data_IF_417959239385
#
_entry.id   IF_417959239385
#
_cell.length_a   1.000
_cell.length_b   1.000
_cell.length_c   1.000
_cell.angle_alpha   90.00
_cell.angle_beta   90.00
_cell.angle_gamma   90.00
#
_symmetry.space_group_name_H-M   'P 1'
#
loop_
_entity.id
_entity.type
_entity.pdbx_description
1 polymer ?
#
# COMPACT_ATOMS: atom_id res chain seq x y z
N UNK A 1 15.67 -42.92 43.81
CA UNK A 1 15.84 -42.55 41.80
C UNK A 1 14.73 -40.98 42.03
N UNK A 2 15.37 -40.02 41.27
CA UNK A 2 15.22 -38.49 41.02
C UNK A 2 13.81 -38.03 40.90
N UNK A 3 13.51 -37.23 41.68
CA UNK A 3 12.47 -36.12 41.57
C UNK A 3 12.06 -35.60 40.27
N UNK A 4 10.85 -35.33 39.99
CA UNK A 4 10.48 -33.88 39.18
C UNK A 4 10.28 -33.87 37.64
N UNK A 5 9.14 -33.80 37.10
CA UNK A 5 8.75 -32.73 35.99
C UNK A 5 7.81 -32.47 36.62
N UNK A 6 7.42 -31.12 37.37
CA UNK A 6 6.27 -30.26 37.25
C UNK A 6 6.59 -29.08 36.56
N UNK A 7 5.78 -29.00 35.11
CA UNK A 7 5.85 -27.82 34.36
C UNK A 7 4.03 -27.75 34.41
N UNK A 8 3.60 -26.80 34.84
CA UNK A 8 3.82 -25.31 34.54
C UNK A 8 2.64 -24.79 33.89
N UNK A 9 1.02 -25.27 33.91
CA UNK A 9 -0.48 -24.69 33.64
C UNK A 9 0.25 -23.31 34.90
N UNK A 10 0.60 -22.43 33.67
CA UNK A 10 0.34 -20.81 34.28
C UNK A 10 -0.20 -20.37 33.01
N UNK A 11 -1.43 -19.44 33.17
CA UNK A 11 -1.91 -18.87 34.30
C UNK A 11 -1.21 -17.29 34.01
N UNK A 12 -1.24 -16.70 32.60
CA UNK A 12 -0.25 -15.43 32.62
C UNK A 12 -2.22 -14.47 31.48
N UNK A 13 -2.89 -14.75 32.95
CA UNK A 13 -3.53 -13.38 32.77
C UNK A 13 -2.48 -11.67 33.54
N UNK A 14 -1.88 -10.93 31.91
CA UNK A 14 -1.78 -10.12 31.95
C UNK A 14 -2.78 -9.00 32.21
N UNK A 15 -3.62 -8.56 32.86
CA UNK A 15 -4.30 -7.66 32.93
C UNK A 15 -3.28 -6.34 33.26
N UNK A 16 -3.13 -5.19 32.23
CA UNK A 16 -2.27 -4.42 32.58
C UNK A 16 -3.09 -3.59 31.55
N UNK A 17 -3.94 -2.84 32.15
CA UNK A 17 -4.61 -1.64 32.18
C UNK A 17 -3.54 -0.64 32.25
N UNK A 18 -2.89 0.03 30.86
CA UNK A 18 -2.64 1.09 31.02
C UNK A 18 -3.09 2.23 30.33
N UNK A 19 -4.19 2.59 30.92
CA UNK A 19 -4.81 3.98 30.29
C UNK A 19 -3.93 5.16 29.90
N UNK A 20 -3.90 5.30 28.69
CA UNK A 20 -3.40 6.72 28.57
C UNK A 20 -2.05 6.80 28.01
N UNK A 21 -1.07 6.72 26.42
CA UNK A 21 -0.12 6.77 26.18
C UNK A 21 -0.51 7.38 24.68
N UNK A 22 -1.22 8.35 23.95
CA UNK A 22 -1.57 9.18 22.60
C UNK A 22 -2.13 7.88 21.58
N UNK A 23 -3.37 8.55 21.64
CA UNK A 23 -4.08 8.38 20.19
C UNK A 23 -3.55 6.69 19.07
N UNK A 24 -4.37 6.07 19.38
CA UNK A 24 -4.06 5.27 17.76
C UNK A 24 -5.22 4.56 17.77
N UNK A 25 -5.98 5.79 16.87
CA UNK A 25 -6.78 5.44 16.18
C UNK A 25 -5.94 4.54 15.02
N UNK A 26 -6.21 3.36 14.91
CA UNK A 26 -5.94 2.20 13.88
C UNK A 26 -6.14 2.54 12.84
N UNK A 27 -5.36 3.60 12.59
CA UNK A 27 -5.82 4.04 10.82
C UNK A 27 -6.14 3.27 9.70
N UNK A 28 -7.40 3.01 8.88
CA UNK A 28 -8.10 1.91 8.68
C UNK A 28 -7.07 1.43 7.38
N UNK A 29 -6.21 1.68 6.97
CA UNK A 29 -5.23 1.12 5.89
C UNK A 29 -4.32 0.55 7.03
N UNK A 30 -3.85 0.82 7.56
CA UNK A 30 -2.72 -0.65 8.67
C UNK A 30 -3.75 -1.53 8.87
N UNK A 31 -5.00 -1.11 9.31
CA UNK A 31 -5.75 -2.57 9.59
C UNK A 31 -5.66 -3.45 8.28
N UNK A 32 -6.15 -2.98 7.12
CA UNK A 32 -6.24 -3.33 5.73
C UNK A 32 -4.88 -4.09 5.41
N UNK A 33 -4.03 -3.22 5.49
CA UNK A 33 -2.32 -3.67 5.22
C UNK A 33 -2.24 -4.90 5.87
N UNK A 34 -1.95 -5.14 7.24
CA UNK A 34 -1.85 -6.63 8.29
C UNK A 34 -3.06 -7.16 7.31
N UNK A 35 -3.95 -7.19 7.23
CA UNK A 35 -4.98 -8.57 6.30
C UNK A 35 -4.26 -8.61 4.77
N UNK A 36 -4.17 -8.27 4.44
CA UNK A 36 -3.32 -8.39 3.16
C UNK A 36 -2.05 -9.08 3.02
N UNK A 37 -1.10 -8.44 3.86
CA UNK A 37 0.29 -8.39 3.78
C UNK A 37 1.00 -9.18 4.74
N UNK A 38 1.52 -10.23 4.97
CA UNK A 38 2.08 -10.70 6.39
C UNK A 38 3.47 -9.94 6.35
N UNK A 39 3.32 -9.09 7.66
CA UNK A 39 4.50 -7.92 7.77
C UNK A 39 5.41 -7.81 8.61
N UNK A 40 5.35 -9.50 9.53
CA UNK A 40 6.26 -9.41 10.22
C UNK A 40 7.47 -9.66 10.05
N UNK A 41 7.92 -9.73 8.84
CA UNK A 41 9.55 -10.15 8.70
C UNK A 41 10.55 -8.83 7.55
N UNK A 42 9.21 -8.00 7.55
CA UNK A 42 9.79 -6.59 6.66
C UNK A 42 10.32 -5.59 7.48
N UNK A 43 11.28 -5.05 7.25
CA UNK A 43 11.89 -3.64 7.73
C UNK A 43 11.23 -2.54 7.38
N UNK A 44 10.67 -1.92 8.34
CA UNK A 44 10.08 -0.44 7.79
C UNK A 44 11.51 0.62 7.68
N UNK A 45 10.63 1.67 6.30
CA UNK A 45 11.57 2.70 6.32
C UNK A 45 10.91 3.96 6.82
N UNK A 46 11.93 4.78 6.76
CA UNK A 46 11.29 6.66 7.37
C UNK A 46 11.27 6.70 6.36
N UNK A 47 9.40 7.48 5.90
CA UNK A 47 8.91 7.90 4.66
C UNK A 47 8.29 9.47 5.04
N UNK A 48 8.20 10.11 4.40
CA UNK A 48 7.40 11.65 4.31
C UNK A 48 5.94 11.34 3.52
N UNK A 49 5.09 12.52 3.64
CA UNK A 49 4.02 12.54 3.05
C UNK A 49 4.25 12.49 1.31
N UNK A 50 4.15 12.21 0.16
CA UNK A 50 2.69 11.50 0.38
C UNK A 50 2.70 9.91 0.46
N UNK A 51 4.00 9.61 0.81
CA UNK A 51 4.42 7.98 1.20
C UNK A 51 3.78 7.89 2.98
N UNK A 52 3.32 6.98 3.03
CA UNK A 52 2.88 6.91 3.89
C UNK A 52 3.40 5.43 4.65
N UNK A 53 4.10 4.69 4.47
CA UNK A 53 4.70 3.92 4.86
C UNK A 53 5.39 2.77 3.83
N UNK A 54 6.93 2.44 3.87
CA UNK A 54 7.41 1.48 2.98
C UNK A 54 8.72 0.51 3.97
N UNK A 55 7.95 -1.00 3.35
CA UNK A 55 8.05 -1.84 4.23
C UNK A 55 9.62 -2.75 2.77
N UNK A 56 10.58 -3.08 3.49
CA UNK A 56 11.58 -4.29 2.37
C UNK A 56 10.95 -5.42 2.19
N UNK A 57 10.95 -6.30 1.44
CA UNK A 57 11.00 -7.88 1.46
C UNK A 57 12.39 -8.11 0.66
N UNK A 58 13.12 -8.72 1.80
CA UNK A 58 14.07 -9.36 1.91
C UNK A 58 14.02 -10.38 0.85
N UNK A 59 13.14 -10.96 1.35
CA UNK A 59 13.33 -12.77 0.61
C UNK A 59 12.87 -12.61 -0.74
N UNK A 60 11.54 -11.69 -1.26
CA UNK A 60 11.47 -12.01 -2.75
C UNK A 60 12.11 -10.88 -3.59
N UNK A 61 13.32 -9.51 -2.68
CA UNK A 61 14.22 -8.67 -3.51
C UNK A 61 12.51 -7.63 -4.15
N UNK A 62 11.92 -7.04 -3.10
CA UNK A 62 10.85 -6.11 -3.42
C UNK A 62 10.89 -5.35 -2.25
N UNK A 63 9.53 -4.20 -2.30
CA UNK A 63 9.31 -3.57 -1.09
C UNK A 63 7.90 -3.58 -1.68
N UNK A 64 7.13 -3.21 -0.32
CA UNK A 64 5.53 -2.98 -0.19
C UNK A 64 5.97 -1.45 0.24
N UNK A 65 4.98 -0.80 -0.62
CA UNK A 65 5.04 0.74 0.05
C UNK A 65 3.43 1.66 0.13
N UNK A 66 3.07 1.59 0.76
CA UNK A 66 2.02 2.90 1.00
C UNK A 66 1.72 4.19 1.03
N UNK A 67 0.85 4.81 -0.13
CA UNK A 67 0.94 5.91 -0.68
C UNK A 67 -0.23 6.36 -0.80
N UNK A 68 -0.93 7.71 -0.56
CA UNK A 68 -1.93 8.42 -0.34
C UNK A 68 -1.88 9.23 -1.82
N UNK A 69 -3.29 9.55 -2.22
CA UNK A 69 -3.16 10.81 -2.99
C UNK A 69 -5.02 11.31 -2.85
N UNK A 70 -5.38 12.53 -3.17
CA UNK A 70 -6.37 12.89 -2.78
C UNK A 70 -7.41 12.56 -3.81
N UNK A 71 -8.54 12.12 -3.66
CA UNK A 71 -9.58 11.30 -4.29
C UNK A 71 -10.77 12.68 -4.83
N UNK A 72 -11.93 12.31 -5.16
CA UNK A 72 -13.30 12.79 -5.21
C UNK A 72 -13.59 13.39 -3.34
N UNK A 73 -13.99 11.96 -2.68
CA UNK A 73 -14.05 12.29 -1.44
C UNK A 73 -13.41 12.29 -0.63
N UNK A 74 -12.28 11.93 -0.33
CA UNK A 74 -11.30 11.89 0.41
C UNK A 74 -9.74 11.04 -0.06
N UNK A 75 -9.31 11.05 0.75
CA UNK A 75 -8.33 10.22 0.31
C UNK A 75 -7.99 8.77 0.20
N UNK A 76 -7.00 8.55 -1.22
CA UNK A 76 -7.38 7.10 -1.75
C UNK A 76 -6.07 6.56 -1.08
N UNK A 77 -5.94 5.32 -0.36
CA UNK A 77 -4.59 5.03 0.33
C UNK A 77 -4.18 3.94 -0.57
N UNK A 78 -3.36 3.38 -1.26
CA UNK A 78 -2.58 2.57 -2.40
C UNK A 78 -1.65 2.41 -1.72
N UNK A 79 -1.51 0.35 -1.55
CA UNK A 79 -0.66 -0.47 -1.33
C UNK A 79 0.08 -0.56 -2.87
N UNK A 80 0.97 -0.64 -3.26
CA UNK A 80 2.13 -1.15 -4.34
C UNK A 80 2.90 -1.79 -3.83
N UNK A 81 3.00 -2.75 -4.42
CA UNK A 81 4.42 -3.94 -4.57
C UNK A 81 5.16 -3.71 -5.58
N UNK A 82 6.60 -2.93 -5.30
CA UNK A 82 7.01 -2.45 -6.67
C UNK A 82 8.54 -3.68 -6.80
N UNK A 83 8.82 -4.61 -7.18
CA UNK A 83 10.10 -5.40 -7.31
C UNK A 83 10.65 -5.81 -8.47
N UNK A 84 12.08 -6.11 -8.81
CA UNK A 84 12.35 -5.89 -10.19
C UNK A 84 12.39 -4.86 -11.56
N UNK A 85 12.34 -3.93 -10.64
CA UNK A 85 12.47 -2.48 -11.17
C UNK A 85 10.95 -2.06 -12.00
N UNK A 86 10.14 -2.38 -11.77
CA UNK A 86 8.92 -2.48 -12.02
C UNK A 86 7.77 -2.95 -10.64
N UNK A 87 6.70 -1.66 -10.77
CA UNK A 87 5.42 -2.29 -10.13
C UNK A 87 4.77 -3.63 -10.81
N UNK A 88 4.23 -4.54 -9.78
CA UNK A 88 4.36 -6.00 -9.78
C UNK A 88 2.66 -5.87 -9.56
N UNK A 89 2.15 -5.13 -8.47
CA UNK A 89 0.94 -5.48 -8.14
C UNK A 89 0.49 -4.38 -7.03
N UNK A 90 -1.13 -3.84 -7.63
CA UNK A 90 -1.27 -2.23 -6.57
C UNK A 90 -2.83 -2.77 -6.35
N UNK A 91 -3.05 -2.23 -4.73
CA UNK A 91 -3.93 -2.53 -4.10
C UNK A 91 -5.00 -1.27 -3.95
N UNK A 92 -5.89 -1.07 -3.57
CA UNK A 92 -6.29 0.05 -2.35
C UNK A 92 -7.03 -0.89 -0.96
N UNK A 93 -6.06 0.07 0.09
CA UNK A 93 -6.66 0.26 1.20
C UNK A 93 -7.80 0.60 1.67
N UNK A 94 -7.71 2.34 1.42
CA UNK A 94 -8.30 3.06 2.25
C UNK A 94 -8.98 3.67 0.67
N UNK A 95 -10.61 4.03 0.43
CA UNK A 95 -11.02 4.86 -0.24
C UNK A 95 -12.36 5.26 0.73
N UNK A 96 -13.14 6.83 0.18
CA UNK A 96 -14.16 7.41 0.24
C UNK A 96 -15.06 7.63 -0.63
N UNK A 97 -14.94 6.93 -2.13
CA UNK A 97 -16.00 7.12 -3.13
C UNK A 97 -16.92 6.89 -3.46
N UNK A 98 -17.43 7.08 -4.17
CA UNK A 98 -19.21 6.50 -4.31
C UNK A 98 -19.06 5.22 -5.71
N UNK A 99 -19.88 4.49 -4.71
CA UNK A 99 -19.74 3.25 -5.10
C UNK A 99 -19.94 2.66 -6.65
N UNK A 100 -21.28 3.49 -7.24
CA UNK A 100 -21.10 3.40 -8.60
C UNK A 100 -20.64 3.92 -9.59
N UNK A 101 -19.51 4.80 -9.45
CA UNK A 101 -18.31 5.30 -9.63
C UNK A 101 -16.68 5.19 -9.67
N UNK A 102 -16.61 5.59 -8.35
CA UNK A 102 -15.76 5.76 -7.72
C UNK A 102 -15.17 4.75 -7.21
N UNK A 103 -15.52 3.86 -7.05
CA UNK A 103 -15.84 2.88 -6.44
C UNK A 103 -14.53 1.44 -7.41
N UNK A 104 -15.11 1.95 -8.12
CA UNK A 104 -14.54 0.62 -9.71
C UNK A 104 -12.70 0.89 -9.14
N UNK A 105 -12.20 1.59 -8.54
CA UNK A 105 -10.97 2.42 -8.47
C UNK A 105 -10.61 0.80 -7.96
N UNK A 106 -11.03 0.30 -7.07
CA UNK A 106 -11.27 -1.22 -6.46
C UNK A 106 -10.67 -2.60 -7.33
N UNK A 107 -11.12 -1.92 -8.58
CA UNK A 107 -11.49 -3.40 -9.27
C UNK A 107 -9.79 -3.96 -9.72
N UNK A 108 -9.94 -5.00 -9.85
CA UNK A 108 -8.45 -5.75 -10.65
C UNK A 108 -8.39 -5.55 -11.91
N UNK A 109 -9.32 -5.42 -13.04
CA UNK A 109 -8.91 -4.69 -14.07
C UNK A 109 -8.29 -3.71 -14.81
N UNK A 110 -8.50 -2.30 -13.74
CA UNK A 110 -8.32 -1.44 -13.41
C UNK A 110 -7.08 -0.93 -12.89
N UNK A 111 -6.67 -1.85 -11.58
CA UNK A 111 -5.32 -1.82 -10.95
C UNK A 111 -4.34 -2.84 -11.35
N UNK A 112 -4.93 -3.73 -12.32
CA UNK A 112 -3.74 -4.15 -13.19
C UNK A 112 -2.63 -3.80 -14.57
N UNK A 113 -3.74 -2.64 -14.91
CA UNK A 113 -3.25 -1.77 -15.88
C UNK A 113 -1.79 -0.85 -15.34
N UNK A 114 -1.53 -0.96 -13.67
CA UNK A 114 -0.15 -0.55 -13.54
C UNK A 114 0.84 -1.42 -13.14
N UNK A 115 0.64 -2.86 -13.44
CA UNK A 115 1.47 -3.62 -13.48
C UNK A 115 2.19 -3.10 -14.33
N UNK A 116 3.17 -3.69 -14.47
CA UNK A 116 4.91 -3.13 -15.68
C UNK A 116 5.67 -2.10 -15.30
N UNK A 117 4.57 -1.03 -14.54
CA UNK A 117 5.16 0.76 -14.98
C UNK A 117 6.48 0.86 -14.14
N UNK A 118 7.44 1.32 -14.71
CA UNK A 118 8.66 1.67 -14.47
C UNK A 118 8.68 3.59 -14.16
N UNK A 119 9.84 3.72 -13.24
CA UNK A 119 10.24 5.28 -12.90
C UNK A 119 10.46 5.96 -14.17
N UNK A 120 10.98 5.71 -15.07
CA UNK A 120 11.33 6.15 -16.40
C UNK A 120 10.39 6.97 -17.28
N UNK A 121 9.10 7.02 -16.75
CA UNK A 121 8.66 7.87 -17.13
C UNK A 121 7.11 8.14 -16.57
N UNK A 122 6.51 9.64 -16.28
CA UNK A 122 5.79 10.30 -15.83
C UNK A 122 4.32 9.41 -16.61
N UNK A 123 3.50 9.02 -14.90
CA UNK A 123 2.24 8.25 -15.70
C UNK A 123 1.67 9.49 -16.28
N UNK A 124 0.61 9.29 -17.12
CA UNK A 124 -0.87 9.72 -17.80
C UNK A 124 -1.80 9.19 -17.40
N UNK A 125 -3.01 9.45 -17.26
CA UNK A 125 -4.25 9.58 -17.46
C UNK A 125 -4.50 9.47 -18.88
N UNK A 126 -5.51 8.67 -19.36
CA UNK A 126 -6.22 8.77 -20.49
C UNK A 126 -7.55 8.49 -20.69
N UNK A 127 -8.49 8.78 -21.79
CA UNK A 127 -9.81 8.50 -21.62
C UNK A 127 -10.48 7.37 -22.32
N UNK A 128 -9.29 6.55 -23.51
CA UNK A 128 -9.92 6.19 -24.61
C UNK A 128 -9.28 4.92 -24.23
N UNK A 129 -8.12 5.07 -24.95
CA UNK A 129 -6.78 3.74 -25.40
C UNK A 129 -5.73 4.20 -25.15
N UNK A 130 -4.88 3.36 -24.81
CA UNK A 130 -3.73 3.38 -24.53
C UNK A 130 -2.68 3.44 -25.79
N UNK A 131 -1.91 4.83 -25.52
CA UNK A 131 -0.64 4.87 -26.70
C UNK A 131 0.77 4.40 -26.69
N UNK A 132 1.13 4.57 -25.25
CA UNK A 132 2.04 4.67 -24.52
C UNK A 132 2.86 3.89 -23.75
N UNK A 133 3.23 3.50 -23.09
CA UNK A 133 3.53 2.48 -21.82
C UNK A 133 3.30 3.23 -20.55
N UNK A 134 3.51 4.46 -20.31
CA UNK A 134 3.37 5.33 -18.98
C UNK A 134 1.75 5.73 -18.94
N UNK A 135 1.09 5.59 -20.12
CA UNK A 135 -0.75 5.39 -20.33
C UNK A 135 -1.51 4.25 -19.31
N UNK A 136 -2.31 5.05 -18.30
CA UNK A 136 -3.39 4.62 -18.19
C UNK A 136 -5.05 4.81 -18.31
N UNK A 137 -5.82 4.06 -18.76
CA UNK A 137 -7.28 4.32 -19.14
C UNK A 137 -8.05 4.17 -17.78
N UNK A 138 -8.51 5.36 -17.46
CA UNK A 138 -9.34 5.98 -16.54
C UNK A 138 -10.90 5.11 -16.67
N UNK A 139 -11.47 4.89 -15.06
CA UNK A 139 -12.65 4.69 -15.19
C UNK A 139 -13.14 5.98 -15.62
N UNK A 140 -14.64 5.09 -16.43
CA UNK A 140 -15.23 5.89 -17.25
C UNK A 140 -16.21 6.88 -15.85
N UNK A 141 -16.48 7.94 -15.84
CA UNK A 141 -17.12 8.63 -14.70
C UNK A 141 -16.45 8.80 -13.76
N UNK A 142 -15.26 8.06 -13.41
CA UNK A 142 -14.83 8.44 -11.95
C UNK A 142 -13.22 9.36 -12.43
N UNK A 143 -13.24 10.18 -13.42
CA UNK A 143 -12.24 10.81 -13.45
C UNK A 143 -11.05 11.34 -12.31
N UNK A 144 -11.53 11.71 -11.14
CA UNK A 144 -10.74 12.52 -9.81
C UNK A 144 -9.97 10.99 -9.31
N UNK A 145 -11.06 9.74 -8.57
CA UNK A 145 -10.70 8.74 -8.35
C UNK A 145 -9.45 8.08 -8.96
N UNK A 146 -9.72 7.98 -9.98
CA UNK A 146 -8.34 7.26 -11.17
C UNK A 146 -7.47 8.21 -11.29
N UNK A 147 -7.25 9.07 -11.25
CA UNK A 147 -6.08 10.38 -11.15
C UNK A 147 -5.45 9.86 -9.45
N UNK A 148 -5.99 9.67 -8.82
CA UNK A 148 -5.54 9.76 -7.52
C UNK A 148 -5.21 8.47 -7.54
N UNK A 149 -5.35 7.57 -7.42
CA UNK A 149 -4.90 6.04 -7.75
C UNK A 149 -3.36 6.04 -8.76
N UNK A 150 -3.16 6.49 -9.73
CA UNK A 150 -2.51 7.32 -10.71
C UNK A 150 -1.27 7.71 -9.65
N UNK A 151 -1.81 9.07 -9.29
CA UNK A 151 -1.14 9.55 -8.47
C UNK A 151 -0.10 9.00 -7.29
N UNK A 152 -1.12 8.57 -6.66
CA UNK A 152 -0.62 7.95 -5.36
C UNK A 152 0.51 6.54 -5.99
N UNK A 153 0.50 5.97 -7.10
CA UNK A 153 1.24 4.81 -7.90
C UNK A 153 2.60 5.48 -8.08
N UNK A 154 2.16 6.81 -8.93
CA UNK A 154 3.77 7.66 -9.75
C UNK A 154 4.13 7.90 -7.92
N UNK A 155 3.74 8.48 -7.25
CA UNK A 155 4.29 8.64 -6.09
C UNK A 155 5.17 7.68 -5.63
N UNK A 156 4.83 6.34 -5.59
CA UNK A 156 5.77 5.06 -4.98
C UNK A 156 7.09 5.23 -6.29
N UNK A 157 6.92 4.88 -7.43
CA UNK A 157 7.73 5.03 -8.10
C UNK A 157 8.84 6.46 -8.26
N UNK A 158 8.18 7.43 -7.42
CA UNK A 158 9.27 8.56 -7.73
C UNK A 158 10.14 8.34 -6.50
N UNK A 159 9.46 7.87 -5.15
CA UNK A 159 10.37 7.19 -4.15
C UNK A 159 11.21 5.87 -4.36
N UNK A 160 10.89 5.13 -4.87
CA UNK A 160 11.26 4.24 -5.74
C UNK A 160 12.88 4.55 -6.78
N UNK A 161 12.74 5.54 -7.49
CA UNK A 161 13.49 6.45 -8.06
C UNK A 161 14.80 7.01 -7.26
N UNK A 162 13.98 7.99 -6.23
CA UNK A 162 15.52 8.54 -5.19
C UNK A 162 15.93 7.62 -4.35
N UNK A 163 15.09 6.31 -3.71
CA UNK A 163 15.63 5.07 -3.20
C UNK A 163 17.03 4.76 -3.59
N UNK A 164 17.99 5.31 -2.80
CA UNK A 164 19.34 5.12 -3.09
C UNK A 164 19.97 3.64 -2.93
N UNK A 165 18.62 2.72 -2.54
CA UNK A 165 19.58 1.57 -1.64
C UNK A 165 19.60 0.62 -2.73
N UNK A 166 20.77 0.21 -3.51
CA UNK A 166 21.11 -1.64 -3.37
C UNK A 166 21.68 -1.55 -5.30
N UNK A 167 22.62 -0.76 -5.39
CA UNK A 167 23.81 -1.64 -6.33
C UNK A 167 25.32 -1.60 -5.45
#
# INVERSE_FOLDING_TARGET
>A
MKTRKLVCLLLITILAFCSACSDSETEAWKQALYEQVELDLYQELPVDEPILAAYVDEQKSGMFIVSKALGYHGDVVVLVRYADKVVEQVRILEESETEDYGGYIREQWFLERFKGMNPGQKLRLVKMAKDAENEVVGVTGATVSSQAVLEAVQATLQYMQDYKGGN
#
